data_IF_612447798660
#
_entry.id   IF_612447798660
#
_cell.length_a   1.000
_cell.length_b   1.000
_cell.length_c   1.000
_cell.angle_alpha   90.00
_cell.angle_beta   90.00
_cell.angle_gamma   90.00
#
_symmetry.space_group_name_H-M   'P 1'
#
loop_
_entity.id
_entity.type
_entity.pdbx_description
1 polymer ?
#
# COMPACT_ATOMS: atom_id res chain seq x y z
N UNK A 1 20.68 -7.13 41.45
CA UNK A 1 20.51 -7.01 39.97
C UNK A 1 20.57 -8.59 39.39
N UNK A 2 19.24 -9.19 38.84
CA UNK A 2 19.03 -10.31 38.96
C UNK A 2 19.42 -11.21 37.55
N UNK A 3 20.46 -12.11 37.67
CA UNK A 3 20.69 -12.86 36.38
C UNK A 3 20.03 -13.54 36.10
N UNK A 4 19.21 -13.24 35.43
CA UNK A 4 17.88 -13.99 34.98
C UNK A 4 16.82 -13.84 33.92
N UNK A 5 17.37 -12.61 33.04
CA UNK A 5 17.41 -12.58 31.73
C UNK A 5 19.43 -12.76 30.67
N UNK A 6 18.34 -13.81 30.43
CA UNK A 6 19.39 -14.16 29.25
C UNK A 6 18.66 -13.81 27.62
N UNK A 7 18.84 -12.96 27.07
CA UNK A 7 18.44 -12.65 25.78
C UNK A 7 18.31 -13.81 25.07
N UNK A 8 17.21 -14.63 24.18
CA UNK A 8 17.26 -15.95 23.76
C UNK A 8 18.31 -16.08 22.84
N UNK A 9 19.32 -17.19 23.10
CA UNK A 9 19.60 -17.42 22.00
C UNK A 9 19.46 -17.88 20.80
N UNK A 10 18.00 -17.52 20.45
CA UNK A 10 17.66 -17.92 19.30
C UNK A 10 18.16 -17.54 17.65
N UNK A 11 18.99 -16.71 17.98
CA UNK A 11 20.25 -16.47 16.97
C UNK A 11 21.11 -17.09 16.83
N UNK A 12 21.48 -18.57 17.50
CA UNK A 12 22.15 -19.27 16.91
C UNK A 12 21.45 -20.93 17.70
N UNK A 13 21.95 -21.88 16.04
CA UNK A 13 21.22 -23.31 16.30
C UNK A 13 21.78 -23.88 17.54
N UNK A 14 21.85 -25.05 17.83
CA UNK A 14 22.08 -26.16 18.66
C UNK A 14 23.91 -26.34 18.40
N UNK A 15 24.18 -26.09 17.30
CA UNK A 15 25.59 -26.27 16.78
C UNK A 15 25.89 -24.94 16.86
N UNK A 16 25.96 -24.18 17.41
CA UNK A 16 26.57 -22.86 17.34
C UNK A 16 26.26 -21.88 16.35
N UNK A 17 26.05 -22.18 15.49
CA UNK A 17 26.01 -21.56 14.11
C UNK A 17 24.41 -20.05 13.99
N UNK A 18 25.09 -18.94 13.20
CA UNK A 18 24.46 -18.21 13.47
C UNK A 18 23.02 -18.38 12.29
N UNK A 19 21.67 -18.75 12.79
CA UNK A 19 20.62 -18.44 12.12
C UNK A 19 20.32 -16.92 11.53
N UNK A 20 20.17 -17.22 10.45
CA UNK A 20 19.79 -15.54 9.31
C UNK A 20 18.04 -15.77 8.95
N UNK A 21 17.30 -15.17 8.96
CA UNK A 21 15.95 -14.46 8.74
C UNK A 21 16.59 -14.10 7.12
N UNK A 22 15.97 -14.90 5.88
CA UNK A 22 16.23 -14.36 4.74
C UNK A 22 14.70 -13.89 3.83
N UNK A 23 14.62 -12.78 3.68
CA UNK A 23 13.23 -12.53 3.09
C UNK A 23 12.66 -13.15 1.83
N UNK A 24 11.67 -13.60 1.68
CA UNK A 24 11.09 -14.01 0.43
C UNK A 24 10.13 -13.38 0.03
N UNK A 25 10.57 -12.74 -1.24
CA UNK A 25 9.94 -11.80 -2.18
C UNK A 25 8.76 -12.80 -2.83
N UNK A 26 7.47 -12.71 -2.42
CA UNK A 26 6.31 -13.38 -3.27
C UNK A 26 6.01 -12.66 -4.22
N UNK A 27 5.59 -11.26 -4.57
CA UNK A 27 5.74 -10.79 -6.14
C UNK A 27 7.29 -9.48 -6.31
N UNK A 28 7.08 -9.58 -7.07
CA UNK A 28 7.88 -8.39 -7.76
C UNK A 28 6.82 -8.09 -9.35
N UNK A 29 7.16 -6.81 -9.61
CA UNK A 29 6.13 -6.11 -11.19
C UNK A 29 6.89 -4.49 -11.02
N UNK A 30 7.51 -4.53 -12.05
CA UNK A 30 7.89 -3.37 -12.53
C UNK A 30 7.43 -3.57 -14.06
N UNK A 31 7.29 -1.95 -14.47
CA UNK A 31 6.96 -1.74 -16.24
C UNK A 31 7.66 -1.06 -17.06
N UNK A 32 9.19 -1.33 -16.87
CA UNK A 32 10.31 -0.53 -17.27
C UNK A 32 10.27 -0.73 -18.99
N UNK A 33 9.89 -1.51 -19.42
CA UNK A 33 9.40 -1.30 -20.97
C UNK A 33 8.04 -1.92 -21.70
N UNK A 34 7.48 -2.40 -20.87
CA UNK A 34 6.07 -2.91 -21.43
C UNK A 34 4.78 -2.83 -20.09
N UNK A 35 3.57 -3.26 -20.03
CA UNK A 35 2.57 -3.74 -18.93
C UNK A 35 3.33 -5.28 -19.26
N UNK A 36 3.56 -5.47 -17.81
CA UNK A 36 4.16 -6.76 -17.29
C UNK A 36 3.19 -7.87 -17.15
N UNK A 37 1.77 -7.84 -17.69
CA UNK A 37 0.41 -8.82 -17.80
C UNK A 37 0.52 -9.59 -16.25
N UNK A 38 1.03 -8.62 -14.95
CA UNK A 38 0.78 -9.53 -13.90
C UNK A 38 -0.06 -8.49 -13.05
N UNK A 39 -0.95 -8.22 -13.60
CA UNK A 39 -1.82 -6.61 -13.39
C UNK A 39 -3.16 -6.96 -14.14
N UNK A 40 -3.94 -7.05 -13.44
CA UNK A 40 -5.84 -7.09 -14.33
C UNK A 40 -6.17 -5.43 -14.12
N UNK A 41 -7.19 -5.62 -15.04
CA UNK A 41 -8.16 -3.99 -14.50
C UNK A 41 -9.88 -3.94 -15.09
N UNK A 42 -10.20 -3.11 -14.11
CA UNK A 42 -12.06 -3.34 -14.29
C UNK A 42 -11.47 -1.47 -14.54
N UNK A 43 -12.44 -1.27 -15.78
CA UNK A 43 -12.67 0.12 -16.20
C UNK A 43 -14.19 0.21 -16.23
N UNK A 44 -14.34 1.05 -15.63
CA UNK A 44 -16.39 1.71 -15.63
C UNK A 44 -16.34 2.99 -15.87
N UNK A 45 -17.47 3.56 -16.89
CA UNK A 45 -17.27 4.89 -16.85
C UNK A 45 -17.15 5.04 -18.74
N UNK A 46 -17.44 5.85 -19.37
CA UNK A 46 -17.28 6.89 -20.92
C UNK A 46 -15.79 6.91 -20.21
N UNK A 47 -14.63 7.24 -21.15
CA UNK A 47 -13.59 8.09 -21.19
C UNK A 47 -13.01 7.67 -19.92
N UNK A 48 -13.07 6.73 -19.13
CA UNK A 48 -11.71 5.71 -18.34
C UNK A 48 -10.38 4.95 -19.01
N UNK A 49 -9.83 4.51 -18.90
CA UNK A 49 -8.98 4.31 -19.62
C UNK A 49 -7.66 3.86 -18.90
N UNK A 50 -6.78 2.39 -18.95
CA UNK A 50 -6.00 1.99 -18.68
C UNK A 50 -4.53 1.92 -20.11
N UNK A 51 -3.47 2.78 -19.74
CA UNK A 51 -2.54 2.98 -20.97
C UNK A 51 -1.06 2.58 -20.15
N UNK A 52 -0.53 2.04 -21.24
CA UNK A 52 1.23 1.88 -20.79
C UNK A 52 1.92 3.12 -21.45
N UNK A 53 2.55 3.84 -20.57
CA UNK A 53 3.39 5.06 -20.80
C UNK A 53 5.14 4.70 -21.45
N UNK A 54 5.34 4.38 -22.90
CA UNK A 54 6.83 3.91 -22.65
C UNK A 54 7.60 4.19 -22.41
N UNK A 55 7.74 5.87 -22.39
CA UNK A 55 8.46 6.82 -22.01
C UNK A 55 8.69 7.12 -20.39
N UNK A 56 7.66 6.85 -19.82
CA UNK A 56 7.97 6.91 -18.20
C UNK A 56 8.18 5.30 -17.27
N UNK A 57 7.66 4.17 -18.26
CA UNK A 57 7.62 2.71 -17.97
C UNK A 57 6.53 2.79 -16.85
N UNK A 58 5.33 3.41 -17.03
CA UNK A 58 4.43 3.09 -15.59
C UNK A 58 3.02 3.12 -16.68
N UNK A 59 1.62 2.53 -15.74
CA UNK A 59 0.87 2.77 -15.56
C UNK A 59 -0.12 3.60 -15.69
N UNK A 60 -0.66 4.67 -16.17
CA UNK A 60 -1.47 5.40 -16.57
C UNK A 60 -2.85 5.08 -16.08
N UNK A 61 -3.44 5.52 -15.27
CA UNK A 61 -5.18 5.16 -14.82
C UNK A 61 -6.14 6.33 -15.15
N UNK A 62 -6.37 6.61 -16.23
CA UNK A 62 -7.61 7.46 -16.39
C UNK A 62 -9.10 7.46 -16.34
N UNK A 63 -9.50 7.81 -15.21
CA UNK A 63 -10.86 8.31 -14.41
C UNK A 63 -11.82 9.00 -15.43
N UNK A 64 -12.75 8.67 -16.12
CA UNK A 64 -13.87 9.49 -16.75
C UNK A 64 -14.71 10.34 -16.19
N UNK A 65 -15.57 10.61 -16.92
CA UNK A 65 -16.60 11.50 -16.35
C UNK A 65 -17.94 10.66 -16.19
N UNK A 66 -18.52 11.54 -15.28
CA UNK A 66 -19.99 10.31 -14.49
C UNK A 66 -19.23 9.95 -13.10
N UNK A 67 -20.66 9.79 -12.05
CA UNK A 67 -20.16 9.94 -10.76
C UNK A 67 -20.04 8.30 -10.74
N UNK A 68 -20.00 7.03 -11.77
CA UNK A 68 -19.68 5.52 -11.30
C UNK A 68 -18.46 5.42 -12.14
N UNK A 69 -17.57 6.52 -12.61
CA UNK A 69 -16.23 6.49 -13.33
C UNK A 69 -15.80 5.76 -12.36
N UNK A 70 -15.34 4.36 -12.72
CA UNK A 70 -13.51 3.80 -11.84
C UNK A 70 -12.95 3.55 -12.35
N UNK A 71 -11.53 3.25 -12.22
CA UNK A 71 -10.56 2.65 -12.91
C UNK A 71 -10.34 1.48 -11.51
N UNK A 72 -9.83 0.08 -11.28
CA UNK A 72 -9.35 -0.73 -10.53
C UNK A 72 -8.34 -1.33 -11.25
N UNK A 73 -7.10 -1.37 -10.87
CA UNK A 73 -6.30 -2.12 -11.01
C UNK A 73 -5.65 -2.93 -10.00
N UNK A 74 -5.35 -4.16 -10.42
CA UNK A 74 -5.12 -5.42 -8.84
C UNK A 74 -4.23 -6.21 -9.57
N UNK A 75 -3.21 -6.99 -8.77
CA UNK A 75 -2.45 -8.18 -8.78
C UNK A 75 -3.24 -9.34 -9.67
N UNK A 76 -2.59 -10.49 -10.52
CA UNK A 76 -3.56 -11.27 -10.90
C UNK A 76 -3.23 -12.63 -9.62
N UNK A 77 -2.46 -11.79 -8.80
CA UNK A 77 -2.13 -13.02 -7.40
C UNK A 77 -2.60 -12.25 -6.47
N UNK A 78 -3.10 -13.16 -5.12
CA UNK A 78 -3.70 -12.80 -3.96
C UNK A 78 -2.29 -13.16 -2.88
N UNK A 79 -1.88 -12.27 -1.94
CA UNK A 79 -1.33 -12.80 -1.15
C UNK A 79 -1.33 -12.99 0.17
N UNK A 80 -2.03 -13.46 0.69
CA UNK A 80 -2.96 -13.70 2.12
C UNK A 80 -1.67 -14.34 2.73
N UNK A 81 -1.78 -12.61 4.23
CA UNK A 81 -0.96 -12.68 5.10
C UNK A 81 -0.88 -14.54 5.64
N UNK A 82 0.18 -14.52 6.52
CA UNK A 82 1.00 -15.55 6.73
C UNK A 82 1.48 -15.13 8.19
N UNK A 83 0.32 -16.23 9.26
CA UNK A 83 0.66 -16.19 10.56
C UNK A 83 1.64 -16.29 11.40
N UNK A 84 1.96 -15.99 11.99
CA UNK A 84 3.51 -15.57 12.46
C UNK A 84 4.92 -15.50 11.51
N UNK A 85 4.45 -14.59 10.29
CA UNK A 85 5.49 -14.24 9.85
C UNK A 85 4.92 -12.61 9.52
N UNK A 86 5.70 -11.76 9.04
CA UNK A 86 5.52 -10.42 8.87
C UNK A 86 5.48 -10.52 7.47
N UNK A 87 4.48 -9.52 6.72
CA UNK A 87 4.36 -9.15 5.42
C UNK A 87 4.80 -7.71 5.28
N UNK A 88 5.57 -7.51 4.13
CA UNK A 88 6.18 -6.24 3.75
C UNK A 88 5.28 -5.69 2.46
N UNK A 89 5.51 -5.08 2.43
CA UNK A 89 4.70 -4.44 1.25
C UNK A 89 5.06 -2.87 0.78
N UNK A 90 5.88 -2.67 -0.68
CA UNK A 90 5.69 -1.41 -1.03
C UNK A 90 5.28 -1.30 -2.90
N UNK A 91 4.48 -0.16 -2.95
CA UNK A 91 4.40 0.48 -3.77
C UNK A 91 4.72 1.77 -3.90
N UNK A 92 5.14 1.71 -5.40
CA UNK A 92 5.69 2.75 -5.98
C UNK A 92 3.95 3.63 -7.12
N UNK A 93 4.05 5.05 -6.61
CA UNK A 93 2.69 5.70 -7.02
C UNK A 93 2.61 7.14 -7.21
N UNK A 94 2.04 7.77 -8.69
CA UNK A 94 1.88 9.28 -8.38
C UNK A 94 0.50 9.24 -8.68
N UNK A 95 -0.30 10.39 -7.74
CA UNK A 95 -1.57 10.68 -7.64
C UNK A 95 -1.82 11.81 -8.70
N UNK A 96 -3.13 11.68 -8.99
CA UNK A 96 -3.92 13.17 -9.44
C UNK A 96 -3.60 13.58 -7.90
N UNK A 97 -3.79 15.50 -8.69
CA UNK A 97 -3.84 16.27 -7.47
C UNK A 97 -5.40 15.84 -7.08
N UNK A 98 -5.36 16.05 -5.67
CA UNK A 98 -6.20 16.19 -5.04
C UNK A 98 -7.67 16.81 -5.16
N UNK A 99 -8.90 16.49 -5.59
CA UNK A 99 -9.74 17.55 -5.97
C UNK A 99 -11.33 16.62 -5.61
N UNK A 100 -12.08 17.60 -5.21
CA UNK A 100 -13.91 16.91 -4.49
C UNK A 100 -14.06 16.14 -5.68
N UNK A 101 -15.17 14.87 -4.82
CA UNK A 101 -15.76 14.00 -5.75
C UNK A 101 -14.46 12.85 -6.34
N UNK A 102 -13.26 13.35 -6.29
CA UNK A 102 -12.26 12.25 -6.88
C UNK A 102 -11.58 11.03 -5.24
N UNK A 103 -12.07 9.90 -5.56
CA UNK A 103 -11.15 8.94 -4.27
C UNK A 103 -9.88 8.53 -5.24
N UNK A 104 -8.66 8.19 -4.66
CA UNK A 104 -7.62 7.74 -5.14
C UNK A 104 -7.18 6.37 -3.66
N UNK A 105 -6.91 5.42 -4.15
CA UNK A 105 -6.37 4.40 -3.30
C UNK A 105 -5.56 3.43 -3.60
N UNK A 106 -4.60 2.93 -3.01
CA UNK A 106 -3.03 2.05 -3.14
C UNK A 106 -2.75 1.51 -1.73
N UNK A 107 -2.08 -0.02 -2.18
CA UNK A 107 -2.07 -0.74 -0.93
C UNK A 107 -2.27 -1.97 -1.16
N UNK A 108 -2.20 -2.63 0.16
CA UNK A 108 -2.20 -3.87 0.25
C UNK A 108 -4.37 -4.24 0.65
N UNK A 109 -4.71 -4.57 -0.09
CA UNK A 109 -6.48 -4.73 -0.14
C UNK A 109 -7.35 -5.20 -1.05
N UNK A 110 -8.38 -6.14 -0.82
CA UNK A 110 -9.07 -6.10 -1.59
C UNK A 110 -10.43 -5.89 -1.03
N UNK A 111 -11.63 -6.65 -1.33
CA UNK A 111 -13.25 -6.21 -1.51
C UNK A 111 -13.38 -5.91 0.26
N UNK A 112 -13.12 -7.16 0.76
CA UNK A 112 -13.08 -6.94 2.09
C UNK A 112 -12.23 -7.05 3.07
N UNK A 113 -11.11 -7.00 3.23
CA UNK A 113 -10.25 -6.75 4.29
C UNK A 113 -8.86 -5.29 3.30
N UNK A 114 -8.17 -5.52 4.25
CA UNK A 114 -6.69 -4.70 3.71
C UNK A 114 -6.27 -3.36 4.48
N UNK A 115 -5.07 -2.86 4.10
CA UNK A 115 -4.72 -1.57 4.29
C UNK A 115 -4.09 -0.97 3.31
N UNK A 116 -4.40 0.52 3.34
CA UNK A 116 -4.46 1.17 2.12
C UNK A 116 -4.31 2.49 2.46
N UNK A 117 -3.76 3.78 1.62
CA UNK A 117 -3.88 4.85 1.33
C UNK A 117 -4.90 5.94 0.99
N UNK A 118 -5.48 6.27 1.13
CA UNK A 118 -6.61 7.07 1.16
C UNK A 118 -6.30 8.41 0.14
N UNK A 119 -6.93 9.26 -0.68
CA UNK A 119 -6.83 10.49 -0.79
C UNK A 119 -8.70 10.75 -1.06
N UNK A 120 -9.44 10.99 -0.27
CA UNK A 120 -10.81 11.27 -0.46
C UNK A 120 -11.09 12.41 -0.48
N UNK A 121 -11.47 13.22 -1.53
CA UNK A 121 -11.38 14.77 -1.98
C UNK A 121 -10.38 15.42 -1.80
N UNK A 122 -10.36 15.36 -0.59
CA UNK A 122 -8.84 17.01 0.03
C UNK A 122 -8.23 16.05 1.00
N UNK A 123 -9.21 14.96 1.64
CA UNK A 123 -8.38 14.36 2.83
C UNK A 123 -7.49 13.28 2.53
N UNK A 124 -6.29 12.87 2.98
CA UNK A 124 -5.64 12.28 3.07
C UNK A 124 -5.52 11.02 4.40
N UNK A 125 -5.72 9.67 4.08
CA UNK A 125 -6.08 8.79 5.64
C UNK A 125 -5.30 7.31 5.23
N UNK A 126 -4.81 7.04 6.29
CA UNK A 126 -4.22 5.68 6.01
C UNK A 126 -5.84 4.49 6.85
N UNK A 127 -6.38 3.66 5.80
CA UNK A 127 -7.07 3.17 5.85
C UNK A 127 -7.17 1.30 6.25
N UNK A 128 -7.76 0.85 7.36
CA UNK A 128 -7.80 -0.09 7.28
C UNK A 128 -9.43 -0.83 7.23
N UNK A 129 -9.37 -1.79 6.64
CA UNK A 129 -10.65 -2.66 6.32
C UNK A 129 -10.53 -3.89 6.39
N UNK A 130 -11.82 -4.50 7.32
CA UNK A 130 -12.33 -5.51 8.38
C UNK A 130 -13.31 -5.96 7.93
N UNK A 131 -13.87 -7.18 7.54
CA UNK A 131 -14.93 -7.69 7.82
C UNK A 131 -15.05 -8.98 8.44
N UNK A 132 -14.32 -8.52 9.86
CA UNK A 132 -14.55 -9.51 11.41
C UNK A 132 -15.36 -9.42 11.78
N UNK A 133 -16.23 -8.68 11.87
CA UNK A 133 -18.35 -8.23 11.92
C UNK A 133 -19.20 -9.19 11.08
N UNK A 134 -18.35 -9.38 10.30
CA UNK A 134 -19.30 -10.05 9.00
C UNK A 134 -20.09 -9.28 8.32
N UNK A 135 -19.48 -7.93 8.47
CA UNK A 135 -20.00 -6.74 7.71
C UNK A 135 -18.95 -6.11 7.29
N UNK A 136 -18.49 -5.54 6.15
CA UNK A 136 -17.06 -4.17 6.03
C UNK A 136 -16.90 -3.48 6.67
N UNK A 137 -16.30 -3.20 7.36
CA UNK A 137 -16.07 -2.09 8.68
C UNK A 137 -14.57 -1.33 7.68
N UNK A 138 -14.20 0.02 8.11
CA UNK A 138 -13.48 0.70 7.36
C UNK A 138 -13.24 2.02 8.94
N UNK A 139 -11.76 1.44 9.27
CA UNK A 139 -11.29 2.97 9.88
C UNK A 139 -10.41 3.38 9.62
N UNK A 140 -10.48 4.87 9.47
CA UNK A 140 -9.60 5.96 8.76
C UNK A 140 -9.41 6.56 9.52
N UNK A 141 -7.71 6.92 9.54
CA UNK A 141 -7.16 7.53 10.32
C UNK A 141 -6.39 8.63 8.96
N UNK A 142 -6.93 9.89 9.60
CA UNK A 142 -6.99 10.90 9.03
C UNK A 142 -5.39 11.86 8.94
N UNK A 143 -4.88 12.33 7.97
CA UNK A 143 -3.44 13.12 8.17
C UNK A 143 -3.38 13.87 9.51
N UNK A 144 -4.09 14.38 10.28
CA UNK A 144 -3.99 15.01 11.22
C UNK A 144 -4.24 14.41 12.79
N UNK A 145 -4.35 12.80 12.62
CA UNK A 145 -4.19 11.87 13.20
C UNK A 145 -3.09 10.66 13.20
N UNK A 146 -1.99 10.81 12.33
CA UNK A 146 -1.19 10.17 12.07
C UNK A 146 0.26 10.69 12.91
N UNK A 147 0.39 9.35 13.51
CA UNK A 147 2.03 9.48 14.89
C UNK A 147 2.83 9.75 14.14
N UNK A 148 3.73 10.35 14.55
CA UNK A 148 5.20 10.39 14.95
C UNK A 148 5.49 11.69 13.84
N UNK A 149 5.22 11.21 12.39
CA UNK A 149 5.00 12.50 11.49
C UNK A 149 3.87 12.62 10.49
N UNK A 150 3.43 13.85 10.83
CA UNK A 150 2.17 14.13 9.63
C UNK A 150 2.51 14.56 8.28
N UNK A 151 3.42 14.57 8.08
CA UNK A 151 3.66 14.88 6.68
C UNK A 151 3.06 16.57 6.32
N UNK A 152 2.84 17.32 7.47
CA UNK A 152 2.31 18.55 7.11
C UNK A 152 3.35 19.58 7.55
N UNK A 153 4.85 19.73 7.27
CA UNK A 153 5.49 20.34 7.73
C UNK A 153 5.60 20.60 9.15
N UNK A 154 4.94 20.21 10.30
CA UNK A 154 5.49 20.12 11.47
C UNK A 154 6.01 19.21 12.29
N UNK A 155 6.22 17.93 11.31
CA UNK A 155 6.87 16.76 11.88
C UNK A 155 7.79 17.22 11.59
N UNK A 156 8.65 15.97 12.40
CA UNK A 156 10.49 16.15 12.16
C UNK A 156 11.00 15.91 10.92
N UNK A 157 10.52 15.31 9.78
CA UNK A 157 10.50 15.63 8.51
C UNK A 157 10.96 16.99 8.00
N UNK A 158 10.04 17.46 8.52
CA UNK A 158 9.81 19.17 8.01
C UNK A 158 8.86 18.90 6.60
N UNK A 159 8.68 18.10 5.95
CA UNK A 159 7.74 17.50 4.44
C UNK A 159 6.37 17.95 4.47
N UNK A 160 6.03 18.15 3.51
CA UNK A 160 4.56 18.60 3.10
C UNK A 160 4.22 17.59 2.12
N UNK A 161 3.73 16.65 2.13
CA UNK A 161 2.52 15.43 1.63
C UNK A 161 2.59 15.93 0.22
N UNK A 162 3.32 15.95 -1.03
CA UNK A 162 2.10 16.00 -2.63
C UNK A 162 2.28 14.69 -3.12
N UNK A 163 1.23 14.25 -3.47
CA UNK A 163 1.15 13.10 -3.93
C UNK A 163 1.06 12.77 -5.17
N UNK A 164 1.03 14.32 -6.18
CA UNK A 164 1.27 14.50 -7.38
C UNK A 164 2.61 14.60 -7.63
N UNK A 165 3.29 13.54 -6.84
CA UNK A 165 4.77 13.08 -7.11
C UNK A 165 4.82 11.98 -7.02
N UNK A 166 6.49 11.46 -7.20
CA UNK A 166 6.60 9.97 -6.94
C UNK A 166 6.85 9.91 -5.54
N UNK A 167 5.77 8.85 -5.02
CA UNK A 167 5.61 8.13 -3.73
C UNK A 167 5.93 7.06 -4.00
N UNK A 168 6.50 6.40 -2.69
CA UNK A 168 6.62 4.66 -1.75
C UNK A 168 5.51 4.94 -0.88
N UNK A 169 4.86 3.82 -0.71
CA UNK A 169 3.99 3.47 0.33
C UNK A 169 4.52 2.15 0.89
N UNK A 170 5.02 2.40 2.27
CA UNK A 170 5.88 1.21 2.50
C UNK A 170 4.52 0.44 3.89
N UNK A 171 4.28 -0.72 3.84
CA UNK A 171 3.53 -1.45 4.89
C UNK A 171 3.95 -2.78 5.30
N UNK A 172 4.62 -2.89 6.93
CA UNK A 172 4.96 -3.95 7.24
C UNK A 172 3.91 -4.42 8.25
N UNK A 173 3.67 -5.60 7.97
CA UNK A 173 2.23 -6.05 9.08
C UNK A 173 2.69 -7.44 9.93
N UNK A 174 2.68 -7.39 10.89
CA UNK A 174 2.41 -8.84 12.01
C UNK A 174 0.92 -8.99 12.39
N UNK A 175 1.17 -10.55 12.73
CA UNK A 175 -0.01 -11.04 13.39
C UNK A 175 0.41 -12.26 14.27
#
# INVERSE_FOLDING_TARGET
>A
MSHLYKPCQDSYDAFGRLRVSNPLTLFDSSHRYRDNNLWTSLVVGSGSTVGFVTTQGLVDLTVGIGSTASVQRETTKVFSYQPGKSLLVMNTFVMNTPKTNLRQRVGYFGVDNGIYFEVDGNTFSFVERSIVSGIVSETRIPQSSWDHDKLDGTGPSGYNLDVTKGQILWTDIEW
#
